data_IF_900863429261
#
_entry.id   IF_900863429261
#
_cell.length_a   1.000
_cell.length_b   1.000
_cell.length_c   1.000
_cell.angle_alpha   90.00
_cell.angle_beta   90.00
_cell.angle_gamma   90.00
#
_symmetry.space_group_name_H-M   'P 1'
#
loop_
_entity.id
_entity.type
_entity.pdbx_description
1 polymer ?
#
# COMPACT_ATOMS: atom_id res chain seq x y z
N UNK A 1 12.00 -14.00 -9.04
CA UNK A 1 11.01 -12.87 -9.35
C UNK A 1 11.93 -11.85 -9.91
N UNK A 2 11.72 -12.07 -11.28
CA UNK A 2 12.27 -11.07 -12.73
C UNK A 2 11.77 -10.18 -12.91
N UNK A 3 10.50 -10.08 -12.80
CA UNK A 3 9.89 -8.48 -13.18
C UNK A 3 9.97 -7.04 -11.82
N UNK A 4 10.76 -7.38 -10.98
CA UNK A 4 11.14 -6.41 -10.00
C UNK A 4 12.50 -5.87 -10.20
N UNK A 5 12.48 -4.32 -9.90
CA UNK A 5 14.00 -4.35 -10.01
C UNK A 5 15.01 -4.61 -9.22
N UNK A 6 16.04 -4.69 -9.46
CA UNK A 6 17.27 -4.97 -8.88
C UNK A 6 17.53 -4.53 -7.23
N UNK A 7 17.82 -4.85 -6.36
CA UNK A 7 18.15 -4.66 -5.33
C UNK A 7 18.91 -2.79 -5.75
N UNK A 8 19.09 -1.85 -4.69
CA UNK A 8 19.81 -0.48 -5.09
C UNK A 8 19.35 0.17 -6.49
N UNK A 9 18.84 -0.55 -7.00
CA UNK A 9 18.88 0.44 -8.38
C UNK A 9 17.55 1.56 -8.46
N UNK A 10 18.61 2.77 -9.39
CA UNK A 10 17.72 3.95 -8.93
C UNK A 10 16.16 3.95 -9.51
N UNK A 11 16.01 2.72 -10.52
CA UNK A 11 14.89 2.31 -10.83
C UNK A 11 13.68 2.33 -9.64
N UNK A 12 14.07 2.12 -8.68
CA UNK A 12 13.32 2.25 -7.59
C UNK A 12 12.43 3.70 -7.12
N UNK A 13 13.00 4.48 -7.59
CA UNK A 13 12.64 5.95 -7.03
C UNK A 13 11.69 6.37 -8.15
N UNK A 14 12.24 5.68 -9.18
CA UNK A 14 10.37 6.35 -10.75
C UNK A 14 9.62 5.37 -9.98
N UNK A 15 9.86 4.07 -9.63
CA UNK A 15 8.73 2.90 -8.97
C UNK A 15 8.27 3.90 -7.61
N UNK A 16 8.74 4.82 -6.41
CA UNK A 16 8.20 5.21 -6.02
C UNK A 16 7.40 6.46 -5.69
N UNK A 17 7.78 7.36 -6.92
CA UNK A 17 7.26 8.83 -7.68
C UNK A 17 5.44 8.17 -8.22
N UNK A 18 5.63 6.99 -9.28
CA UNK A 18 4.95 6.55 -9.82
C UNK A 18 3.79 5.65 -8.50
N UNK A 19 4.48 4.88 -7.75
CA UNK A 19 3.47 4.06 -6.95
C UNK A 19 2.41 5.49 -6.11
N UNK A 20 3.48 6.34 -5.44
CA UNK A 20 2.63 7.80 -4.34
C UNK A 20 1.96 8.54 -5.41
N UNK A 21 1.94 8.49 -6.93
CA UNK A 21 1.10 9.16 -6.94
C UNK A 21 -0.42 8.64 -7.32
N UNK A 22 -0.05 7.14 -8.10
CA UNK A 22 -1.25 6.72 -8.06
C UNK A 22 -2.19 6.35 -6.96
N UNK A 23 -1.48 5.64 -6.03
CA UNK A 23 -2.17 5.97 -4.94
C UNK A 23 -2.86 7.12 -3.96
N UNK A 24 -1.98 8.12 -4.09
CA UNK A 24 -2.95 9.48 -3.99
C UNK A 24 -4.24 9.90 -4.75
N UNK A 25 -3.82 9.56 -5.74
CA UNK A 25 -5.16 9.72 -6.99
C UNK A 25 -6.55 8.85 -6.95
N UNK A 26 -5.97 7.77 -6.25
CA UNK A 26 -7.19 6.71 -6.02
C UNK A 26 -7.50 7.04 -4.44
N UNK A 27 -7.09 7.76 -3.51
CA UNK A 27 -7.78 8.11 -2.33
C UNK A 27 -8.44 9.42 -2.92
N UNK A 28 -7.94 10.59 -3.14
CA UNK A 28 -8.69 11.30 -4.38
C UNK A 28 -10.56 10.98 -4.88
N UNK A 29 -10.36 9.90 -5.53
CA UNK A 29 -10.91 9.19 -6.17
C UNK A 29 -12.36 8.91 -5.53
N UNK A 30 -11.62 7.73 -4.44
CA UNK A 30 -12.66 7.48 -2.87
C UNK A 30 -13.29 8.67 -2.18
N UNK A 31 -12.37 9.87 -1.95
CA UNK A 31 -13.14 11.12 -1.28
C UNK A 31 -14.18 11.59 -1.95
N UNK A 32 -13.41 12.07 -3.20
CA UNK A 32 -14.37 13.20 -3.77
C UNK A 32 -15.35 12.78 -5.14
N UNK A 33 -14.77 11.83 -5.24
CA UNK A 33 -16.11 11.08 -6.53
C UNK A 33 -16.65 10.00 -5.83
N UNK A 34 -15.87 9.22 -5.22
CA UNK A 34 -16.90 7.95 -4.62
C UNK A 34 -17.77 8.47 -3.76
N UNK A 35 -17.70 9.13 -2.90
CA UNK A 35 -18.23 9.39 -1.53
C UNK A 35 -18.86 11.31 -2.20
N UNK A 36 -18.33 11.62 -2.85
CA UNK A 36 -19.52 12.70 -3.87
C UNK A 36 -19.16 14.60 -2.23
N UNK A 37 -18.24 14.08 -1.60
CA UNK A 37 -17.87 15.04 -0.63
C UNK A 37 -17.30 16.43 -1.53
N UNK A 38 -17.40 17.41 -1.05
CA UNK A 38 -16.73 18.48 -1.63
C UNK A 38 -15.29 18.45 -1.59
N UNK A 39 -14.93 19.18 -2.78
CA UNK A 39 -13.28 19.46 -2.83
C UNK A 39 -12.37 20.42 -2.23
N UNK A 40 -12.02 19.41 -1.17
CA UNK A 40 -11.24 20.12 0.03
C UNK A 40 -9.69 20.06 -0.16
N UNK A 41 -8.84 21.48 -0.60
CA UNK A 41 -7.76 21.50 -0.87
C UNK A 41 -6.63 20.33 0.24
N UNK A 42 -7.25 21.09 1.81
CA UNK A 42 -6.24 20.66 2.63
C UNK A 42 -6.23 18.79 2.74
N UNK A 43 -7.72 18.51 2.87
CA UNK A 43 -7.34 16.85 2.78
C UNK A 43 -6.39 16.10 1.79
N UNK A 44 -6.91 17.02 0.53
CA UNK A 44 -6.41 16.09 -0.89
C UNK A 44 -4.83 16.48 -0.18
N UNK A 45 -4.34 17.67 0.25
CA UNK A 45 -2.62 17.74 0.26
C UNK A 45 -2.40 16.60 1.79
N UNK A 46 -3.35 16.19 2.34
CA UNK A 46 -3.05 15.19 3.66
C UNK A 46 -3.12 13.52 3.01
N UNK A 47 -4.34 13.39 1.79
CA UNK A 47 -3.81 12.40 1.13
C UNK A 47 -2.88 11.91 0.41
N UNK A 48 -2.33 13.24 -0.01
CA UNK A 48 -0.63 13.52 -0.35
C UNK A 48 0.34 12.84 0.25
N UNK A 49 0.35 13.04 1.27
CA UNK A 49 1.43 12.87 2.28
C UNK A 49 1.47 11.64 2.86
N UNK A 50 0.60 11.29 3.00
CA UNK A 50 0.02 9.57 3.55
C UNK A 50 0.20 8.47 1.90
N UNK A 51 0.36 8.95 1.28
CA UNK A 51 0.19 8.56 -0.38
C UNK A 51 2.22 8.07 -0.19
N UNK A 52 2.87 9.46 0.04
CA UNK A 52 4.19 9.92 0.16
C UNK A 52 4.83 8.69 0.59
N UNK A 53 4.35 8.86 2.40
CA UNK A 53 5.17 8.09 3.61
C UNK A 53 4.89 6.65 3.05
N UNK A 54 3.30 6.02 2.42
CA UNK A 54 3.34 4.28 2.42
C UNK A 54 4.91 4.55 1.09
N UNK A 55 4.21 5.34 0.07
CA UNK A 55 5.10 4.74 -1.33
C UNK A 55 6.71 5.03 -0.78
N UNK A 56 6.87 5.61 0.34
CA UNK A 56 8.53 5.83 0.48
C UNK A 56 8.86 4.43 1.65
N UNK A 57 7.96 4.25 1.85
CA UNK A 57 8.35 2.80 3.35
C UNK A 57 8.09 1.79 2.39
N UNK A 58 7.47 1.45 1.41
CA UNK A 58 7.31 0.21 0.60
C UNK A 58 8.39 0.12 0.02
N UNK A 59 8.21 0.78 -1.04
CA UNK A 59 9.36 1.31 -2.17
C UNK A 59 11.00 0.95 -1.45
N UNK A 60 11.51 1.94 -0.53
CA UNK A 60 12.72 1.38 0.35
C UNK A 60 12.78 0.05 0.91
N UNK A 61 11.94 -0.24 0.83
CA UNK A 61 12.11 -1.82 1.78
C UNK A 61 12.46 -2.82 0.52
N UNK A 62 11.66 -2.49 -1.08
CA UNK A 62 11.65 -3.09 -2.14
C UNK A 62 13.24 -2.92 -2.28
N UNK A 63 13.80 -1.60 -2.58
CA UNK A 63 15.21 -0.90 -2.44
C UNK A 63 16.19 -1.94 -2.09
N UNK A 64 16.00 -2.32 -0.28
CA UNK A 64 17.21 -3.00 0.13
C UNK A 64 17.01 -4.83 -0.48
N UNK A 65 15.92 -4.87 -1.09
CA UNK A 65 16.22 -5.93 -1.62
C UNK A 65 14.60 -6.67 -0.88
N UNK A 66 13.77 -6.66 -0.33
CA UNK A 66 12.78 -6.87 0.23
C UNK A 66 11.16 -7.32 -0.57
N UNK A 67 12.12 -8.02 -1.41
CA UNK A 67 10.99 -8.16 -2.80
C UNK A 67 9.70 -8.69 -2.05
N UNK A 68 9.43 -9.73 -1.37
CA UNK A 68 8.80 -10.48 -0.80
C UNK A 68 7.77 -9.81 0.33
N UNK A 69 8.63 -8.81 0.96
CA UNK A 69 7.80 -7.21 1.51
C UNK A 69 7.21 -6.75 0.60
N UNK A 70 7.78 -6.27 -0.15
CA UNK A 70 7.09 -5.58 -1.04
C UNK A 70 5.68 -5.93 -2.76
N UNK A 71 5.92 -6.93 -2.78
CA UNK A 71 4.65 -7.38 -3.26
C UNK A 71 3.54 -7.83 -2.20
N UNK A 72 4.10 -8.46 -1.15
CA UNK A 72 2.91 -8.50 0.20
C UNK A 72 1.99 -7.46 0.76
N UNK A 73 3.02 -6.47 0.65
CA UNK A 73 2.46 -5.30 1.16
C UNK A 73 1.28 -4.50 -0.05
N UNK A 74 1.90 -4.33 -1.06
CA UNK A 74 1.16 -4.24 -1.95
C UNK A 74 -0.46 -5.27 -2.73
N UNK A 75 0.22 -6.17 -2.38
CA UNK A 75 -1.03 -6.94 -2.53
C UNK A 75 -2.25 -6.50 -1.74
N UNK A 76 -1.40 -6.20 0.13
CA UNK A 76 -2.04 -6.12 0.91
C UNK A 76 -2.95 -4.77 0.66
N UNK A 77 -2.33 -3.38 0.39
CA UNK A 77 -2.80 -2.74 0.02
C UNK A 77 -4.34 -2.50 -1.14
N UNK A 78 -3.64 -2.85 -2.17
CA UNK A 78 -4.93 -3.06 -3.23
C UNK A 78 -6.17 -3.82 -3.01
N UNK A 79 -6.00 -4.76 -2.43
CA UNK A 79 -7.09 -5.96 -1.56
C UNK A 79 -7.74 -4.54 -0.52
N UNK A 80 -7.16 -4.11 0.22
CA UNK A 80 -7.50 -3.26 1.42
C UNK A 80 -8.00 -2.08 0.85
N UNK A 81 -7.45 -1.63 -0.44
CA UNK A 81 -8.55 -0.55 -1.42
C UNK A 81 -9.49 -0.84 -2.10
N UNK A 82 -9.81 -2.39 -2.77
CA UNK A 82 -10.93 -2.51 -3.20
C UNK A 82 -11.91 -3.33 -2.32
N UNK A 83 -11.62 -3.58 -1.36
CA UNK A 83 -12.64 -3.87 0.10
C UNK A 83 -12.82 -2.29 0.43
N UNK A 84 -12.57 -1.45 0.75
CA UNK A 84 -12.49 0.11 1.42
C UNK A 84 -13.77 0.44 0.22
N UNK A 85 -13.02 0.16 -1.07
CA UNK A 85 -14.59 1.10 -2.00
C UNK A 85 -15.72 0.08 -2.16
N UNK A 86 -15.97 -1.08 -1.71
CA UNK A 86 -17.14 -1.99 -1.64
C UNK A 86 -17.88 -1.63 -0.18
N UNK A 87 -17.16 -1.20 0.65
CA UNK A 87 -18.04 -0.84 2.27
C UNK A 87 -18.74 1.00 1.14
N UNK A 88 -18.23 1.26 0.78
CA UNK A 88 -19.03 2.79 0.67
C UNK A 88 -20.32 2.40 -0.73
N UNK A 89 -20.56 1.35 -1.19
CA UNK A 89 -21.83 0.68 -1.37
C UNK A 89 -22.69 0.18 -0.96
N UNK A 90 -22.18 -0.36 0.53
CA UNK A 90 -22.94 -1.25 1.47
C UNK A 90 -23.71 0.09 2.64
N UNK A 91 -25.11 -0.49 2.39
CA UNK A 91 -25.79 0.47 3.57
C UNK A 91 -25.45 -0.24 4.46
N UNK A 92 -24.77 0.15 5.62
CA UNK A 92 -24.77 0.40 7.11
C UNK A 92 -24.82 1.41 8.19
N UNK A 93 -25.88 1.98 7.55
CA UNK A 93 -26.39 3.37 8.58
C UNK A 93 -25.06 4.30 8.88
N UNK A 94 -24.66 4.52 8.29
CA UNK A 94 -23.47 6.07 8.56
C UNK A 94 -21.54 5.02 9.00
N UNK A 95 -21.86 4.09 9.23
CA UNK A 95 -20.65 3.45 9.28
C UNK A 95 -19.81 3.05 7.94
N UNK A 96 -19.98 3.37 7.03
CA UNK A 96 -19.44 2.82 5.80
C UNK A 96 -18.34 3.58 5.65
N UNK A 97 -17.60 4.64 5.96
CA UNK A 97 -16.75 4.97 5.87
C UNK A 97 -15.55 4.75 6.86
N UNK A 98 -16.04 4.66 8.10
CA UNK A 98 -15.52 3.89 9.36
C UNK A 98 -14.40 2.23 9.45
N UNK A 99 -15.78 1.25 8.70
CA UNK A 99 -15.43 -0.03 8.34
C UNK A 99 -14.66 0.09 7.14
N UNK A 100 -15.05 0.77 6.28
CA UNK A 100 -14.14 0.27 4.87
C UNK A 100 -12.80 1.19 5.45
N UNK A 101 -12.65 2.22 6.10
CA UNK A 101 -11.31 2.53 6.53
C UNK A 101 -10.39 1.94 7.17
N UNK A 102 -11.19 1.38 8.17
CA UNK A 102 -10.81 0.00 9.24
C UNK A 102 -10.10 -1.05 7.99
N UNK A 103 -11.10 -1.63 7.09
CA UNK A 103 -10.90 -3.20 6.52
C UNK A 103 -9.70 -2.46 5.18
N UNK A 104 -9.47 -1.36 5.07
CA UNK A 104 -8.35 -0.74 4.36
C UNK A 104 -6.74 -1.04 5.37
N UNK A 105 -6.58 -0.40 6.52
CA UNK A 105 -5.99 -0.51 7.33
C UNK A 105 -5.76 -1.80 7.82
N UNK A 106 -6.45 -2.77 7.87
CA UNK A 106 -6.10 -3.98 8.40
C UNK A 106 -5.22 -4.78 7.56
N UNK A 107 -6.10 -4.46 5.80
CA UNK A 107 -5.14 -5.50 5.09
C UNK A 107 -4.20 -4.98 4.89
N UNK A 108 -3.99 -4.01 4.95
CA UNK A 108 -2.38 -3.06 4.44
C UNK A 108 -1.39 -3.26 5.63
N UNK A 109 -1.89 -3.34 6.50
CA UNK A 109 -0.92 -3.71 8.00
C UNK A 109 -0.61 -4.98 7.84
N UNK A 110 -1.78 -5.86 7.26
CA UNK A 110 -1.83 -7.72 7.44
C UNK A 110 -0.90 -8.01 6.29
N UNK A 111 -0.92 -7.30 4.98
CA UNK A 111 -0.11 -7.61 3.83
C UNK A 111 1.36 -7.66 4.09
N UNK A 112 1.75 -6.35 5.12
CA UNK A 112 2.79 -5.72 5.47
C UNK A 112 3.11 -6.70 6.44
N UNK A 113 2.85 -7.17 7.48
CA UNK A 113 3.30 -8.25 8.60
C UNK A 113 3.99 -9.42 8.00
N UNK A 114 2.62 -9.62 7.47
CA UNK A 114 2.57 -10.96 5.96
C UNK A 114 4.30 -11.02 5.52
N UNK A 115 4.24 -10.13 4.83
CA UNK A 115 5.48 -10.11 4.02
C UNK A 115 6.94 -9.75 4.74
N UNK A 116 6.55 -8.84 6.45
CA UNK A 116 7.84 -9.04 6.95
C UNK A 116 8.39 -10.62 7.04
N UNK A 117 7.23 -11.29 7.68
CA UNK A 117 7.62 -12.58 7.75
C UNK A 117 8.05 -13.91 6.92
N UNK A 118 7.32 -13.28 5.69
CA UNK A 118 7.78 -14.29 4.60
C UNK A 118 9.37 -13.82 4.14
N UNK A 119 9.47 -12.62 3.84
CA UNK A 119 11.02 -11.92 3.81
C UNK A 119 11.89 -12.66 4.77
N UNK A 120 11.52 -12.81 6.09
CA UNK A 120 12.17 -13.17 7.37
C UNK A 120 12.83 -14.39 6.94
N UNK A 121 11.38 -15.09 6.88
CA UNK A 121 11.69 -16.68 6.87
C UNK A 121 12.74 -17.04 5.37
N UNK A 122 11.88 -16.76 4.72
CA UNK A 122 13.06 -16.77 3.45
C UNK A 122 14.72 -16.31 3.41
N UNK A 123 14.95 -15.78 4.57
CA UNK A 123 17.04 -15.39 4.63
C UNK A 123 17.00 -16.16 5.88
N UNK A 124 16.46 -16.68 6.52
CA UNK A 124 16.59 -17.76 7.37
C UNK A 124 17.12 -18.50 6.58
N UNK A 125 16.02 -19.40 6.11
CA UNK A 125 15.97 -20.76 5.03
C UNK A 125 17.51 -20.19 4.32
N UNK A 126 17.58 -19.55 3.44
CA UNK A 126 19.01 -19.38 2.50
C UNK A 126 19.96 -19.06 3.63
N UNK A 127 20.12 -18.75 4.62
CA UNK A 127 21.10 -18.79 5.33
C UNK A 127 21.74 -20.03 6.01
N UNK A 128 20.72 -20.94 6.23
CA UNK A 128 20.74 -22.19 6.26
C UNK A 128 21.53 -23.33 5.64
N UNK A 129 21.27 -22.85 3.97
CA UNK A 129 21.87 -23.80 2.87
C UNK A 129 23.17 -23.18 2.40
N UNK A 130 23.48 -22.12 2.54
CA UNK A 130 24.92 -21.18 2.55
C UNK A 130 25.95 -21.90 3.67
N UNK A 131 25.62 -22.32 4.42
CA UNK A 131 26.19 -22.63 5.19
C UNK A 131 26.43 -24.27 6.28
#
# INVERSE_FOLDING_TARGET
>A
MRFLPTAKSHIWFRWMAVYGLLFWAVLLLYRFAVLAEPFDMMIALRFGLLALVVSVLLNLLGWLGGKLVWCLSTAGLITGLILMFSYAYRDMSGWEDLAGFLTFVLFTLGGFALGLVAEGIYFLVKRRREG
#
